data_IF_333629393663
#
_entry.id   IF_333629393663
#
_cell.length_a   1.000
_cell.length_b   1.000
_cell.length_c   1.000
_cell.angle_alpha   90.00
_cell.angle_beta   90.00
_cell.angle_gamma   90.00
#
_symmetry.space_group_name_H-M   'P 1'
#
loop_
_entity.id
_entity.type
_entity.pdbx_description
1 polymer ?
#
# COMPACT_ATOMS: atom_id res chain seq x y z
N UNK A 1 0.95 -6.20 -2.11
CA UNK A 1 2.12 -5.79 -2.93
C UNK A 1 2.09 -3.92 -3.19
N UNK A 2 2.51 -3.63 -4.32
CA UNK A 2 2.18 -2.21 -5.17
C UNK A 2 2.14 -2.62 -6.53
N UNK A 3 1.55 -1.35 -7.08
CA UNK A 3 1.07 -1.52 -8.77
C UNK A 3 1.84 -2.31 -9.69
N UNK A 4 3.80 -1.80 -9.29
CA UNK A 4 4.70 -2.33 -10.02
C UNK A 4 4.20 -3.82 -10.53
N UNK A 5 3.84 -4.83 -10.03
CA UNK A 5 3.48 -5.82 -10.42
C UNK A 5 2.29 -6.06 -11.33
N UNK A 6 1.26 -5.85 -11.55
CA UNK A 6 0.01 -5.04 -12.18
C UNK A 6 0.33 -4.66 -13.48
N UNK A 7 1.27 -3.68 -13.44
CA UNK A 7 1.70 -2.94 -14.48
C UNK A 7 2.80 -3.70 -15.53
N UNK A 8 3.59 -4.59 -14.98
CA UNK A 8 4.04 -5.55 -15.77
C UNK A 8 3.38 -6.53 -16.53
N UNK A 9 2.33 -7.39 -15.86
CA UNK A 9 1.46 -7.80 -16.48
C UNK A 9 0.74 -6.77 -17.72
N UNK A 10 -0.15 -5.49 -17.77
CA UNK A 10 0.02 -5.49 -18.43
C UNK A 10 0.11 -5.01 -19.64
N UNK A 11 1.91 -4.33 -19.62
CA UNK A 11 2.37 -4.57 -20.53
C UNK A 11 2.65 -5.97 -21.34
N UNK A 12 2.58 -6.51 -20.82
CA UNK A 12 2.38 -8.17 -21.80
C UNK A 12 3.56 -8.52 -22.00
N UNK A 13 4.73 -8.84 -20.54
CA UNK A 13 5.85 -8.70 -20.17
C UNK A 13 6.00 -10.15 -18.91
N UNK A 14 6.73 -10.68 -18.71
CA UNK A 14 7.20 -11.72 -17.83
C UNK A 14 7.72 -11.22 -16.43
N UNK A 15 7.19 -10.56 -15.26
CA UNK A 15 7.26 -9.78 -14.29
C UNK A 15 8.65 -10.89 -13.55
N UNK A 16 9.56 -10.12 -12.94
CA UNK A 16 10.50 -10.50 -12.20
C UNK A 16 10.37 -9.66 -10.87
N UNK A 17 9.99 -10.18 -9.73
CA UNK A 17 9.92 -9.63 -8.27
C UNK A 17 10.61 -9.88 -7.33
N UNK A 18 10.79 -8.99 -6.60
CA UNK A 18 11.38 -9.39 -5.43
C UNK A 18 10.31 -8.63 -4.51
N UNK A 19 10.24 -8.65 -3.75
CA UNK A 19 9.55 -7.90 -2.06
C UNK A 19 8.71 -8.83 -1.30
N UNK A 20 7.14 -8.77 -1.17
CA UNK A 20 6.27 -9.75 -0.82
C UNK A 20 6.58 -11.37 -1.03
N UNK A 21 6.82 -11.91 0.04
CA UNK A 21 6.98 -13.19 0.35
C UNK A 21 5.80 -14.22 0.17
N UNK A 22 5.29 -14.01 -0.04
CA UNK A 22 3.46 -14.37 0.18
C UNK A 22 2.70 -13.94 -1.07
N UNK A 23 3.54 -13.34 -2.26
CA UNK A 23 3.03 -12.36 -3.80
C UNK A 23 2.31 -13.59 -4.55
N UNK A 24 2.52 -15.15 -4.07
CA UNK A 24 1.85 -16.34 -4.55
C UNK A 24 0.26 -16.81 -4.00
N UNK A 25 -0.07 -16.08 -3.14
CA UNK A 25 -1.36 -16.23 -2.47
C UNK A 25 -2.25 -15.05 -3.33
N UNK A 26 -1.49 -14.03 -3.96
CA UNK A 26 -2.31 -13.06 -4.68
C UNK A 26 -2.03 -13.41 -6.08
N UNK A 27 -1.27 -14.17 -6.74
CA UNK A 27 -1.11 -13.89 -8.03
C UNK A 27 -0.45 -15.12 -8.41
N UNK A 28 -0.71 -15.67 -9.50
CA UNK A 28 -0.30 -16.82 -9.89
C UNK A 28 1.44 -17.04 -9.85
N UNK A 29 1.82 -17.85 -9.42
CA UNK A 29 3.52 -18.40 -9.31
C UNK A 29 4.03 -18.50 -11.02
N UNK A 30 3.28 -19.44 -11.77
CA UNK A 30 3.09 -19.71 -12.63
C UNK A 30 3.45 -18.05 -14.25
N UNK A 31 2.99 -16.91 -13.70
CA UNK A 31 3.20 -15.60 -14.46
C UNK A 31 4.13 -14.60 -14.73
N UNK A 32 4.65 -15.05 -13.87
CA UNK A 32 6.25 -14.56 -13.03
C UNK A 32 7.14 -14.93 -12.04
N UNK A 33 8.10 -14.48 -12.37
CA UNK A 33 9.41 -15.01 -11.64
C UNK A 33 9.60 -14.26 -10.21
N UNK A 34 9.70 -15.59 -8.91
CA UNK A 34 9.67 -14.89 -8.03
C UNK A 34 10.96 -14.94 -7.18
N UNK A 35 11.88 -14.19 -7.03
CA UNK A 35 13.17 -14.16 -6.83
C UNK A 35 13.38 -14.66 -5.65
N UNK A 36 12.26 -14.65 -4.53
CA UNK A 36 12.51 -15.26 -3.27
C UNK A 36 12.42 -16.94 -3.06
N UNK A 37 12.16 -17.60 -4.49
CA UNK A 37 12.06 -19.44 -4.34
C UNK A 37 13.67 -19.75 -4.91
N UNK A 38 14.56 -18.65 -5.09
CA UNK A 38 15.89 -19.08 -5.40
C UNK A 38 17.00 -18.88 -4.04
N UNK A 39 17.88 -19.14 -4.23
CA UNK A 39 18.94 -19.25 -2.69
C UNK A 39 19.34 -18.08 -2.95
N UNK A 40 19.66 -17.03 -4.19
CA UNK A 40 20.53 -16.10 -4.50
C UNK A 40 20.21 -15.37 -5.75
N UNK A 41 20.90 -14.34 -6.04
CA UNK A 41 20.58 -13.58 -7.46
C UNK A 41 21.25 -14.70 -8.64
N UNK A 42 22.05 -15.11 -8.48
CA UNK A 42 23.07 -15.81 -9.24
C UNK A 42 22.29 -17.28 -9.85
N UNK A 43 21.00 -17.59 -9.38
CA UNK A 43 19.90 -18.88 -9.82
C UNK A 43 18.88 -17.60 -10.20
N UNK A 44 18.73 -16.79 -10.05
CA UNK A 44 17.82 -15.86 -10.71
C UNK A 44 18.29 -15.78 -11.74
N UNK A 45 19.31 -15.38 -12.24
CA UNK A 45 19.82 -14.77 -13.52
C UNK A 45 19.89 -15.99 -14.26
N UNK A 46 20.44 -17.28 -14.01
CA UNK A 46 20.55 -18.60 -14.37
C UNK A 46 19.38 -18.73 -15.21
N UNK A 47 18.16 -18.76 -14.40
CA UNK A 47 16.78 -18.83 -14.92
C UNK A 47 16.23 -18.33 -15.76
N UNK A 48 16.55 -16.60 -15.44
CA UNK A 48 16.11 -15.51 -16.75
C UNK A 48 16.97 -16.27 -18.03
N UNK A 49 17.76 -16.66 -17.99
CA UNK A 49 19.14 -17.03 -19.05
C UNK A 49 18.37 -18.29 -20.11
N UNK A 50 17.99 -19.32 -19.23
CA UNK A 50 17.46 -19.96 -19.30
C UNK A 50 15.46 -20.07 -19.40
N UNK A 51 14.98 -18.91 -19.59
CA UNK A 51 13.73 -18.53 -19.72
C UNK A 51 13.77 -18.36 -21.23
N UNK A 52 14.74 -17.15 -21.29
CA UNK A 52 14.92 -16.19 -22.71
C UNK A 52 14.94 -17.23 -23.61
N UNK A 53 16.32 -18.41 -23.69
CA UNK A 53 16.53 -19.40 -24.70
C UNK A 53 15.45 -20.36 -24.62
N UNK A 54 14.53 -20.31 -24.02
CA UNK A 54 13.26 -21.55 -24.38
C UNK A 54 11.86 -20.95 -24.49
N UNK A 55 11.94 -21.07 -25.90
CA UNK A 55 10.56 -20.57 -26.28
C UNK A 55 9.45 -20.94 -25.65
N UNK A 56 9.32 -22.48 -25.61
CA UNK A 56 8.30 -22.89 -25.12
C UNK A 56 7.98 -22.89 -23.85
N UNK A 57 9.33 -22.62 -22.81
CA UNK A 57 8.92 -22.30 -21.51
C UNK A 57 8.61 -20.20 -21.46
N UNK A 58 9.15 -19.76 -21.43
CA UNK A 58 8.79 -18.40 -22.24
C UNK A 58 7.38 -18.36 -22.34
N UNK A 59 6.84 -18.90 -23.45
CA UNK A 59 4.96 -18.76 -23.47
C UNK A 59 4.43 -19.61 -22.94
N UNK A 60 5.27 -20.47 -22.15
CA UNK A 60 3.84 -21.14 -21.16
C UNK A 60 3.77 -19.48 -19.74
N UNK A 61 5.18 -18.89 -19.21
CA UNK A 61 4.77 -18.05 -18.35
C UNK A 61 3.97 -16.79 -18.76
N UNK A 62 4.07 -16.19 -20.24
CA UNK A 62 3.40 -15.29 -20.58
C UNK A 62 1.78 -15.47 -21.33
N UNK A 63 1.94 -16.45 -21.57
CA UNK A 63 0.36 -17.34 -21.66
C UNK A 63 -0.77 -17.66 -20.25
N UNK A 64 0.24 -17.56 -19.34
CA UNK A 64 -0.32 -17.53 -17.82
C UNK A 64 -1.13 -16.74 -17.83
N UNK A 65 -2.34 -16.97 -16.59
CA UNK A 65 -3.23 -16.11 -16.28
C UNK A 65 -2.20 -15.62 -14.49
N UNK A 66 -2.73 -14.23 -15.08
CA UNK A 66 -1.93 -13.21 -14.03
C UNK A 66 -2.53 -13.70 -12.60
N UNK A 67 -4.00 -13.50 -12.63
CA UNK A 67 -4.61 -14.59 -11.40
C UNK A 67 -4.64 -15.92 -11.02
N UNK A 68 -4.17 -16.44 -9.85
CA UNK A 68 -4.92 -17.91 -9.56
C UNK A 68 -6.00 -17.74 -10.50
N UNK A 69 -6.54 -19.14 -10.74
CA UNK A 69 -8.02 -19.21 -11.59
C UNK A 69 -8.29 -18.55 -12.51
N UNK A 70 -7.74 -17.30 -12.77
CA UNK A 70 -8.01 -15.74 -13.61
C UNK A 70 -9.17 -14.84 -12.77
N UNK A 71 -8.86 -15.86 -11.46
CA UNK A 71 -10.12 -14.94 -10.46
C UNK A 71 -9.49 -14.01 -9.94
N UNK A 72 -9.83 -12.59 -9.60
CA UNK A 72 -9.47 -11.51 -8.48
C UNK A 72 -9.67 -11.76 -7.56
N UNK A 73 -8.29 -11.68 -6.75
CA UNK A 73 -8.52 -11.66 -4.86
C UNK A 73 -9.54 -11.49 -4.25
N UNK A 74 -9.59 -11.71 -2.83
CA UNK A 74 -10.48 -11.17 -2.50
C UNK A 74 -10.32 -9.50 -1.48
N UNK A 75 -9.00 -9.46 -1.77
CA UNK A 75 -8.94 -7.48 -1.47
C UNK A 75 -9.12 -6.74 -2.73
N UNK A 76 -9.88 -7.05 -3.90
CA UNK A 76 -9.70 -6.62 -5.00
C UNK A 76 -11.14 -6.90 -5.48
N UNK A 77 -11.40 -7.53 -4.73
CA UNK A 77 -13.40 -7.74 -4.90
C UNK A 77 -14.11 -6.57 -4.79
N UNK A 78 -14.67 -6.31 -5.61
CA UNK A 78 -15.95 -4.90 -5.41
C UNK A 78 -17.08 -4.31 -4.70
N UNK A 79 -17.08 -6.12 -4.18
CA UNK A 79 -18.69 -6.21 -3.56
C UNK A 79 -17.88 -6.11 -2.43
N UNK A 80 -16.89 -6.75 -1.88
CA UNK A 80 -16.16 -6.38 -0.72
C UNK A 80 -15.70 -5.08 -0.38
N UNK A 81 -15.05 -4.44 -0.63
CA UNK A 81 -15.10 -2.76 -0.79
C UNK A 81 -16.56 -2.18 -0.22
N UNK A 82 -17.41 -2.28 -1.26
CA UNK A 82 -19.05 -1.69 -1.37
C UNK A 82 -19.09 -2.04 -0.30
N UNK A 83 -19.23 -3.58 0.61
CA UNK A 83 -20.45 -3.79 1.86
C UNK A 83 -18.65 -3.16 2.90
N UNK A 84 -17.89 -2.87 3.07
CA UNK A 84 -16.60 -2.15 3.95
C UNK A 84 -17.23 -0.50 4.05
N UNK A 85 -17.62 -0.46 2.76
CA UNK A 85 -18.09 1.14 3.00
C UNK A 85 -19.14 1.46 3.82
N UNK A 86 -21.01 0.42 2.95
CA UNK A 86 -21.56 0.42 3.88
C UNK A 86 -21.56 0.05 5.59
N UNK A 87 -20.70 -1.09 6.05
CA UNK A 87 -20.44 -1.16 7.05
C UNK A 87 -20.15 0.53 7.82
N UNK A 88 -18.81 1.16 7.33
CA UNK A 88 -18.08 2.24 7.48
C UNK A 88 -19.25 3.50 8.02
N UNK A 89 -20.49 3.20 6.77
CA UNK A 89 -21.52 4.76 7.07
C UNK A 89 -22.32 4.23 8.11
N UNK A 90 -22.80 2.87 8.31
CA UNK A 90 -23.86 2.41 9.31
C UNK A 90 -23.49 2.83 10.53
N UNK A 91 -22.23 1.96 10.48
CA UNK A 91 -20.89 2.26 12.22
C UNK A 91 -21.62 3.24 13.05
N UNK A 92 -21.85 3.40 14.21
CA UNK A 92 -21.66 5.11 14.95
C UNK A 92 -20.69 5.49 15.13
N UNK A 93 -20.85 6.78 15.14
CA UNK A 93 -19.38 7.80 14.63
C UNK A 93 -18.58 7.41 15.74
N UNK A 94 -17.38 6.96 15.59
CA UNK A 94 -16.09 6.98 16.50
C UNK A 94 -15.35 7.79 17.04
N UNK A 95 -15.19 8.95 18.07
CA UNK A 95 -14.21 9.90 18.41
C UNK A 95 -13.09 9.57 17.73
N UNK A 96 -12.15 10.48 16.63
CA UNK A 96 -11.02 10.01 16.78
C UNK A 96 -10.01 10.13 17.42
N UNK A 97 -9.29 9.04 17.99
CA UNK A 97 -8.16 9.28 19.47
C UNK A 97 -7.44 10.75 19.36
N UNK A 98 -7.45 11.38 18.36
CA UNK A 98 -6.78 12.93 18.23
C UNK A 98 -7.96 13.59 18.92
N UNK A 99 -8.95 13.20 18.67
CA UNK A 99 -9.83 13.92 19.18
C UNK A 99 -10.17 14.09 20.72
N UNK A 100 -10.27 13.26 20.88
CA UNK A 100 -9.95 12.81 22.84
C UNK A 100 -9.44 13.75 23.08
N UNK A 101 -9.30 13.16 24.76
CA UNK A 101 -8.92 14.55 25.83
C UNK A 101 -7.86 13.78 25.92
N UNK A 102 -7.30 12.66 26.06
CA UNK A 102 -6.02 12.06 26.03
C UNK A 102 -5.67 12.33 24.80
N UNK A 103 -5.92 12.19 23.85
CA UNK A 103 -5.17 12.02 22.38
C UNK A 103 -4.49 13.91 22.37
N UNK A 104 -5.66 14.52 22.73
CA UNK A 104 -4.84 15.84 22.81
C UNK A 104 -3.67 16.77 23.59
N UNK A 105 -3.48 15.70 24.76
CA UNK A 105 -2.88 15.69 25.67
C UNK A 105 -1.67 14.87 25.40
N UNK A 106 -1.76 14.09 24.19
CA UNK A 106 -0.72 13.23 24.23
C UNK A 106 -0.01 13.90 22.76
N UNK A 107 -1.11 14.79 21.93
CA UNK A 107 -0.19 15.75 20.90
C UNK A 107 0.51 16.57 21.88
N UNK A 108 0.12 17.29 22.44
CA UNK A 108 0.73 18.38 23.62
C UNK A 108 2.18 17.71 23.44
N UNK A 109 2.20 16.83 24.46
CA UNK A 109 3.20 15.88 24.71
C UNK A 109 4.20 15.60 23.93
N UNK A 110 4.36 15.31 22.90
CA UNK A 110 4.46 14.49 21.70
C UNK A 110 5.08 15.65 20.51
N UNK A 111 5.16 16.90 20.63
CA UNK A 111 5.05 17.49 19.93
C UNK A 111 4.86 19.38 20.13
N UNK A 112 6.17 19.59 21.76
CA UNK A 112 6.11 20.38 22.21
C UNK A 112 6.22 22.16 21.41
N UNK A 113 7.19 21.99 20.20
CA UNK A 113 7.83 22.92 19.47
C UNK A 113 6.69 23.45 18.63
N UNK A 114 5.42 22.47 18.11
CA UNK A 114 4.29 23.24 17.38
C UNK A 114 3.68 23.97 18.13
N UNK A 115 3.19 23.29 19.66
CA UNK A 115 1.94 23.87 20.05
C UNK A 115 2.93 25.37 20.45
N UNK A 116 4.45 25.26 21.17
CA UNK A 116 4.65 26.67 20.94
C UNK A 116 4.62 27.85 20.60
N UNK A 117 4.67 27.57 19.24
CA UNK A 117 4.38 28.25 17.98
C UNK A 117 2.64 28.38 17.79
N UNK A 118 1.86 27.98 18.11
CA UNK A 118 0.57 28.38 17.92
C UNK A 118 0.21 29.04 19.13
N UNK A 119 0.71 28.32 20.63
CA UNK A 119 0.44 29.57 21.38
C UNK A 119 0.68 31.19 21.81
N UNK A 120 2.24 31.21 21.14
CA UNK A 120 2.44 32.70 20.59
C UNK A 120 1.92 33.23 19.57
N UNK A 121 1.26 32.80 18.12
CA UNK A 121 0.59 33.23 17.43
C UNK A 121 -1.01 33.86 17.90
N UNK A 122 -1.57 33.09 18.81
CA UNK A 122 -2.78 32.91 19.55
C UNK A 122 -2.62 34.08 20.57
N UNK A 123 -1.76 34.35 21.62
CA UNK A 123 -1.54 35.20 22.24
C UNK A 123 -0.96 36.91 21.88
N UNK A 124 -0.29 36.82 20.64
CA UNK A 124 0.01 38.12 20.08
C UNK A 124 -1.16 38.36 19.02
N UNK A 125 -2.12 37.70 18.40
CA UNK A 125 -3.43 37.78 17.82
C UNK A 125 -4.49 38.53 19.09
N UNK A 126 -4.51 37.80 20.62
CA UNK A 126 -5.28 38.17 21.31
C UNK A 126 -4.85 39.69 21.64
N UNK A 127 -3.50 40.03 22.20
CA UNK A 127 -3.00 41.39 22.03
C UNK A 127 -3.15 42.57 21.15
N UNK A 128 -3.54 42.00 20.11
CA UNK A 128 -3.89 42.60 18.86
C UNK A 128 -5.18 43.27 18.88
N UNK A 129 -6.04 42.12 19.64
CA UNK A 129 -7.56 42.41 19.69
C UNK A 129 -7.96 43.31 20.24
N UNK A 130 -7.26 43.57 21.92
CA UNK A 130 -7.08 44.24 23.34
C UNK A 130 -6.80 45.97 22.87
N UNK A 131 -6.11 46.24 21.59
CA UNK A 131 -5.38 47.03 21.20
C UNK A 131 -6.54 48.13 20.35
N UNK A 132 -7.86 47.67 20.04
CA UNK A 132 -8.40 47.96 19.40
C UNK A 132 -9.63 48.66 19.45
N UNK A 133 -10.09 48.50 21.04
CA UNK A 133 -10.75 49.00 21.59
C UNK A 133 -10.85 50.36 22.55
N UNK A 134 -9.57 50.90 22.31
CA UNK A 134 -9.28 52.14 23.47
C UNK A 134 -9.28 53.83 21.81
#
# INVERSE_FOLDING_TARGET
>A
MTEKLPESFISYTVPIYWGNLHIDKEFNAGAFISAHEFRNLDQVVEFVIELDRNDLLYRKYLGSSAYIDGKVNEFEDRNRILDRFEQIFESPPVIPRAQTVVGRIASLLCEPRRYRRQLKNAIQAANLFGRSND
#
